data_IF_337369404435
#
_entry.id   IF_337369404435
#
_cell.length_a   1.000
_cell.length_b   1.000
_cell.length_c   1.000
_cell.angle_alpha   90.00
_cell.angle_beta   90.00
_cell.angle_gamma   90.00
#
_symmetry.space_group_name_H-M   'P 1'
#
loop_
_entity.id
_entity.type
_entity.pdbx_description
1 polymer ?
#
# COMPACT_ATOMS: atom_id res chain seq x y z
N UNK A 1 10.00 -37.17 -34.64
CA UNK A 1 9.04 -36.17 -33.28
C UNK A 1 9.46 -35.22 -32.66
N UNK A 2 9.02 -33.90 -33.70
CA UNK A 2 9.35 -32.83 -33.09
C UNK A 2 8.37 -32.27 -32.11
N UNK A 3 8.82 -32.50 -30.76
CA UNK A 3 7.75 -31.79 -29.82
C UNK A 3 8.51 -30.45 -28.79
N UNK A 4 8.52 -29.77 -30.08
CA UNK A 4 8.24 -27.97 -29.91
C UNK A 4 7.53 -27.40 -29.52
N UNK A 5 5.63 -28.23 -29.64
CA UNK A 5 4.83 -27.88 -29.58
C UNK A 5 4.57 -28.03 -27.96
N UNK A 6 4.91 -29.34 -27.31
CA UNK A 6 4.98 -29.66 -25.82
C UNK A 6 6.26 -28.41 -25.15
N UNK A 7 7.28 -28.33 -25.29
CA UNK A 7 8.13 -26.87 -24.88
C UNK A 7 7.43 -25.47 -25.15
N UNK A 8 6.59 -25.15 -26.10
CA UNK A 8 5.65 -24.33 -25.59
C UNK A 8 4.52 -24.06 -24.41
N UNK A 9 3.62 -24.96 -24.24
CA UNK A 9 3.44 -25.06 -23.30
C UNK A 9 4.05 -24.74 -21.90
N UNK A 10 5.24 -25.22 -21.45
CA UNK A 10 5.48 -24.61 -20.59
C UNK A 10 6.17 -23.33 -20.15
N UNK A 11 6.68 -22.57 -21.13
CA UNK A 11 6.59 -21.17 -20.71
C UNK A 11 5.45 -20.30 -20.31
N UNK A 12 4.22 -20.98 -20.45
CA UNK A 12 2.53 -20.54 -20.01
C UNK A 12 2.52 -21.11 -18.70
N UNK A 13 2.91 -21.44 -17.96
CA UNK A 13 2.99 -21.44 -16.46
C UNK A 13 3.76 -20.21 -15.55
N UNK A 14 3.94 -19.61 -16.18
CA UNK A 14 4.28 -18.57 -15.49
C UNK A 14 4.01 -17.32 -15.30
N UNK A 15 2.34 -17.80 -14.96
CA UNK A 15 1.60 -17.16 -14.23
C UNK A 15 1.08 -17.84 -12.87
N UNK A 16 2.08 -16.56 -11.57
CA UNK A 16 1.61 -16.82 -10.73
C UNK A 16 0.50 -15.79 -10.07
N UNK A 17 -0.39 -16.67 -10.26
CA UNK A 17 -1.99 -16.31 -10.29
C UNK A 17 -2.41 -15.66 -9.33
N UNK A 18 -1.50 -15.44 -7.93
CA UNK A 18 -1.66 -15.05 -6.80
C UNK A 18 -0.70 -13.82 -6.83
N UNK A 19 -1.00 -12.47 -7.29
CA UNK A 19 -0.16 -11.98 -6.48
C UNK A 19 0.23 -11.71 -4.66
N UNK A 20 1.60 -11.83 -4.74
CA UNK A 20 1.60 -11.80 -3.40
C UNK A 20 1.93 -10.31 -2.66
N UNK A 21 1.33 -9.99 -1.29
CA UNK A 21 1.90 -9.19 -0.77
C UNK A 21 2.93 -8.44 -1.03
N UNK A 22 3.63 -9.03 -1.02
CA UNK A 22 5.38 -8.50 -1.34
C UNK A 22 5.01 -8.01 -2.79
N UNK A 23 4.70 -8.37 -4.04
CA UNK A 23 3.90 -8.14 -5.27
C UNK A 23 3.45 -7.00 -4.98
N UNK A 24 2.69 -6.65 -4.35
CA UNK A 24 1.31 -5.52 -4.11
C UNK A 24 2.63 -4.58 -3.73
N UNK A 25 3.54 -4.62 -2.50
CA UNK A 25 3.99 -3.88 -1.76
C UNK A 25 5.60 -3.50 -2.93
N UNK A 26 6.20 -3.89 -3.95
CA UNK A 26 6.86 -4.12 -4.88
C UNK A 26 6.40 -2.79 -5.51
N UNK A 27 5.45 -3.16 -6.38
CA UNK A 27 4.95 -2.64 -7.01
C UNK A 27 4.22 -0.75 -6.75
N UNK A 28 3.51 -0.86 -5.67
CA UNK A 28 3.15 0.34 -4.69
C UNK A 28 4.73 1.47 -4.91
N UNK A 29 5.72 0.78 -4.59
CA UNK A 29 7.17 1.55 -3.98
C UNK A 29 7.40 1.94 -5.44
N UNK A 30 7.40 1.12 -6.56
CA UNK A 30 7.67 1.75 -7.82
C UNK A 30 7.08 2.72 -8.67
N UNK A 31 5.79 2.80 -8.19
CA UNK A 31 4.51 3.71 -8.33
C UNK A 31 4.43 4.87 -7.71
N UNK A 32 5.44 4.80 -6.68
CA UNK A 32 5.60 5.93 -5.80
C UNK A 32 6.44 6.58 -6.06
N UNK A 33 7.33 6.41 -7.09
CA UNK A 33 8.55 6.71 -7.70
C UNK A 33 9.70 6.80 -6.85
N UNK A 34 9.64 5.78 -5.84
CA UNK A 34 10.90 5.38 -5.09
C UNK A 34 11.86 3.83 -5.11
N UNK A 35 12.75 3.52 -5.13
CA UNK A 35 13.84 2.60 -5.33
C UNK A 35 13.67 1.57 -4.25
N UNK A 36 13.41 0.31 -4.77
CA UNK A 36 13.20 -1.07 -4.08
C UNK A 36 14.69 -1.01 -2.74
N UNK A 37 15.47 -0.33 -3.27
CA UNK A 37 16.72 -0.09 -2.26
C UNK A 37 16.57 0.68 -0.93
N UNK A 38 15.34 1.33 -0.81
CA UNK A 38 15.12 1.93 0.44
C UNK A 38 14.67 0.96 1.41
N UNK A 39 14.95 1.92 2.74
CA UNK A 39 14.79 1.23 3.73
C UNK A 39 13.37 0.91 4.18
N UNK A 40 13.05 -0.29 4.05
CA UNK A 40 11.08 -1.09 4.20
C UNK A 40 11.29 -1.46 5.90
N UNK A 41 10.36 -1.14 6.84
CA UNK A 41 10.49 -1.17 8.39
C UNK A 41 8.82 -1.62 8.24
N UNK A 42 8.63 -2.79 8.68
CA UNK A 42 7.57 -3.42 9.09
C UNK A 42 6.79 -3.08 10.68
N UNK A 43 6.00 -2.27 10.62
CA UNK A 43 5.81 -1.73 12.05
C UNK A 43 3.83 -1.98 12.25
N UNK A 44 3.58 -2.28 12.95
CA UNK A 44 1.70 -2.66 13.69
C UNK A 44 1.18 -1.74 14.64
N UNK A 45 0.57 -1.52 13.77
CA UNK A 45 -0.95 0.08 14.19
C UNK A 45 -2.03 -0.80 14.13
N UNK A 46 -3.09 -0.38 15.33
CA UNK A 46 -4.37 -0.78 15.21
C UNK A 46 -4.08 -2.39 14.89
N UNK A 47 -3.45 -3.14 15.64
CA UNK A 47 -3.59 -4.55 15.33
C UNK A 47 -3.20 -4.77 13.13
N UNK A 48 -3.10 -3.86 12.71
CA UNK A 48 -2.73 -4.15 11.06
C UNK A 48 -1.24 -3.85 11.03
N UNK A 49 -0.51 -4.57 9.98
CA UNK A 49 0.55 -4.78 9.76
C UNK A 49 0.43 -3.61 8.79
N UNK A 50 1.32 -2.52 8.35
CA UNK A 50 1.94 -1.35 7.72
C UNK A 50 3.27 -1.62 7.35
N UNK A 51 3.76 -1.48 5.98
CA UNK A 51 4.99 -0.90 5.86
C UNK A 51 5.06 0.87 5.81
N UNK A 52 6.53 1.01 6.28
CA UNK A 52 7.21 1.83 6.25
C UNK A 52 8.25 2.26 5.93
N UNK A 53 8.25 3.39 4.71
CA UNK A 53 9.10 2.90 3.74
C UNK A 53 10.01 4.59 3.36
N UNK A 54 11.41 4.61 3.98
CA UNK A 54 11.92 6.50 3.75
C UNK A 54 12.10 6.34 5.15
N UNK A 55 12.25 6.23 6.30
CA UNK A 55 11.87 6.64 7.32
C UNK A 55 10.18 7.09 8.17
N UNK A 56 9.39 6.68 6.81
CA UNK A 56 7.91 7.20 7.62
C UNK A 56 7.53 7.94 6.35
N UNK A 57 8.09 8.16 5.31
CA UNK A 57 7.63 9.13 4.19
C UNK A 57 6.91 8.65 3.43
N UNK A 58 6.92 7.45 3.11
CA UNK A 58 5.63 6.42 2.52
C UNK A 58 5.02 5.45 3.49
N UNK A 59 4.07 5.74 3.95
CA UNK A 59 3.26 4.25 4.75
C UNK A 59 2.34 3.49 3.69
N UNK A 60 2.51 2.09 4.01
CA UNK A 60 1.62 1.20 3.01
C UNK A 60 1.05 0.33 4.03
N UNK A 61 -0.41 0.18 4.18
CA UNK A 61 -1.34 -0.96 4.50
C UNK A 61 -2.27 -1.92 3.56
N UNK A 62 -1.64 -3.23 3.66
CA UNK A 62 -2.02 -4.43 3.17
C UNK A 62 -3.41 -4.79 3.26
N UNK A 63 -3.56 -4.51 4.64
CA UNK A 63 -4.85 -5.08 5.44
C UNK A 63 -5.94 -4.64 4.86
N UNK A 64 -6.61 -5.55 5.17
CA UNK A 64 -8.32 -5.41 5.10
C UNK A 64 -9.18 -5.20 6.79
N UNK A 65 -10.01 -4.31 6.63
CA UNK A 65 -11.26 -4.39 7.86
C UNK A 65 -10.14 -3.07 8.51
N UNK A 66 -10.07 -2.02 8.05
CA UNK A 66 -9.72 -0.60 8.26
C UNK A 66 -10.85 0.00 8.66
N UNK A 67 -11.06 0.63 9.87
CA UNK A 67 -11.55 1.19 10.50
C UNK A 67 -10.91 2.53 10.74
N UNK A 68 -12.00 3.79 11.61
CA UNK A 68 -11.62 5.35 11.54
C UNK A 68 -10.02 5.59 12.32
N UNK A 69 -10.12 4.50 13.66
CA UNK A 69 -8.87 4.56 14.61
C UNK A 69 -8.03 4.28 13.81
N UNK A 70 -7.95 3.57 12.94
CA UNK A 70 -6.60 3.01 12.65
C UNK A 70 -6.25 4.31 11.32
N UNK A 71 -6.97 5.24 10.93
CA UNK A 71 -6.78 6.08 9.57
C UNK A 71 -6.22 6.97 10.52
N UNK A 72 -6.66 7.86 11.71
CA UNK A 72 -6.09 8.63 12.83
C UNK A 72 -4.95 8.16 13.45
N UNK A 73 -4.64 6.99 13.46
CA UNK A 73 -3.61 6.96 13.85
C UNK A 73 -2.34 6.72 12.73
N UNK A 74 -2.20 6.25 11.82
CA UNK A 74 -1.65 6.62 10.50
C UNK A 74 -1.23 7.98 10.44
N UNK A 75 -1.89 8.85 10.54
CA UNK A 75 -2.48 10.37 10.19
C UNK A 75 -1.46 11.32 11.53
N UNK A 76 -1.35 10.50 12.25
CA UNK A 76 -0.02 10.88 13.37
C UNK A 76 1.17 11.23 13.28
N UNK A 77 1.23 9.81 12.66
CA UNK A 77 2.64 9.43 11.90
C UNK A 77 2.87 10.46 11.14
N UNK A 78 2.46 11.34 10.75
CA UNK A 78 2.49 12.59 9.98
C UNK A 78 3.53 11.84 8.39
N UNK A 79 2.77 10.83 7.87
CA UNK A 79 3.45 10.53 6.84
C UNK A 79 3.48 11.76 5.46
N UNK A 80 4.45 11.82 4.30
CA UNK A 80 3.66 12.55 2.93
C UNK A 80 3.09 11.85 2.24
N UNK A 81 3.25 10.16 2.64
CA UNK A 81 2.16 9.29 1.23
C UNK A 81 1.53 8.40 2.23
N UNK A 82 -0.02 8.34 1.96
CA UNK A 82 -0.20 7.12 2.47
C UNK A 82 -0.37 6.11 1.31
N UNK A 83 -0.76 4.96 1.27
CA UNK A 83 -1.25 3.94 0.57
C UNK A 83 -1.98 3.09 0.85
N UNK A 84 -3.52 2.56 0.56
CA UNK A 84 -4.31 1.46 1.24
C UNK A 84 -5.01 0.82 0.34
N UNK A 85 -5.16 -0.29 0.57
CA UNK A 85 -5.81 -1.41 -0.35
C UNK A 85 -6.98 -0.83 -0.84
N UNK A 86 -7.89 -0.81 -1.56
CA UNK A 86 -9.39 -0.32 -1.95
C UNK A 86 -10.06 -1.57 -0.97
N UNK A 87 -9.73 -2.65 -1.32
CA UNK A 87 -10.77 -3.51 -0.49
C UNK A 87 -10.74 -3.53 0.91
N UNK A 88 -9.42 -2.68 1.84
CA UNK A 88 -9.28 -2.53 2.52
C UNK A 88 -10.38 -1.88 3.42
N UNK A 89 -11.42 -1.14 3.11
CA UNK A 89 -12.42 -0.12 3.16
C UNK A 89 -13.97 -0.91 3.21
N UNK A 90 -13.48 -2.25 2.66
CA UNK A 90 -15.11 -3.49 2.80
C UNK A 90 -16.21 -2.38 2.26
N UNK A 91 -16.18 -1.44 0.55
CA UNK A 91 -17.31 -0.49 0.05
C UNK A 91 -17.68 0.78 1.40
N UNK A 92 -17.25 0.89 2.41
CA UNK A 92 -17.45 1.66 2.68
C UNK A 92 -16.87 3.67 2.29
N UNK A 93 -17.46 4.07 1.53
CA UNK A 93 -16.94 4.91 0.91
C UNK A 93 -16.97 6.37 1.91
N UNK A 94 -18.06 6.03 2.92
CA UNK A 94 -17.94 7.55 3.99
C UNK A 94 -16.39 7.17 5.07
N UNK A 95 -16.12 6.12 4.98
CA UNK A 95 -14.43 5.76 6.01
C UNK A 95 -13.43 5.99 4.69
N UNK A 96 -13.84 6.16 3.31
CA UNK A 96 -12.36 6.58 2.49
C UNK A 96 -12.83 8.24 2.69
N UNK A 97 -13.91 8.64 2.61
CA UNK A 97 -14.04 10.16 2.66
C UNK A 97 -13.51 11.01 3.86
N UNK A 98 -13.98 10.34 5.18
CA UNK A 98 -13.51 10.98 6.38
C UNK A 98 -12.00 10.10 6.07
N UNK A 99 -11.42 9.60 5.26
CA UNK A 99 -9.92 9.37 5.43
C UNK A 99 -9.21 10.66 4.88
N UNK A 100 -9.72 10.72 3.72
CA UNK A 100 -9.18 12.06 2.30
C UNK A 100 -9.17 13.22 3.48
N UNK A 101 -10.60 13.53 4.00
CA UNK A 101 -10.91 14.85 4.84
C UNK A 101 -9.23 15.14 5.66
N UNK A 102 -8.96 13.58 6.99
CA UNK A 102 -8.32 13.56 7.96
C UNK A 102 -7.06 13.97 7.18
N UNK A 103 -6.34 13.37 6.56
CA UNK A 103 -5.04 13.55 5.70
C UNK A 103 -4.73 14.67 5.17
N UNK A 104 -5.92 15.00 4.57
CA UNK A 104 -5.89 16.64 4.09
C UNK A 104 -5.65 18.04 5.45
N UNK A 105 -6.48 17.44 6.72
CA UNK A 105 -6.23 18.88 7.57
C UNK A 105 -5.06 18.27 8.80
N UNK A 106 -4.15 17.58 8.18
CA UNK A 106 -2.57 17.28 8.83
C UNK A 106 -1.54 18.08 8.28
N UNK A 107 -0.30 18.60 8.68
CA UNK A 107 0.51 19.02 8.20
C UNK A 107 1.56 18.54 8.22
N UNK A 108 1.91 17.70 7.44
CA UNK A 108 3.36 16.60 7.38
C UNK A 108 4.68 17.56 7.80
N UNK A 109 5.22 18.45 6.82
CA UNK A 109 6.13 19.51 6.90
C UNK A 109 5.63 20.99 7.68
N UNK A 110 4.64 21.04 7.68
CA UNK A 110 4.25 22.30 8.17
C UNK A 110 3.88 23.11 7.21
N UNK A 111 3.42 22.70 6.11
CA UNK A 111 2.82 23.18 4.95
C UNK A 111 2.03 22.70 3.75
N UNK A 112 2.60 21.06 3.46
CA UNK A 112 1.84 20.30 2.93
C UNK A 112 1.04 19.40 3.67
N UNK A 113 -0.08 19.02 2.72
CA UNK A 113 -0.86 18.05 3.81
C UNK A 113 -0.61 16.49 2.94
N UNK A 114 -1.24 15.26 3.99
CA UNK A 114 -0.65 13.72 3.63
C UNK A 114 -1.12 14.00 2.73
N UNK A 115 -0.65 13.45 1.68
CA UNK A 115 -0.98 12.20 0.24
C UNK A 115 -1.90 11.08 0.41
N UNK A 116 -3.18 10.85 0.29
CA UNK A 116 -3.89 9.33 0.32
C UNK A 116 -4.22 9.12 -0.65
N UNK A 117 -3.78 7.49 -1.14
CA UNK A 117 -4.06 6.91 -2.18
C UNK A 117 -4.88 5.52 -1.88
N UNK A 118 -5.97 4.97 -2.66
CA UNK A 118 -6.34 3.62 -2.67
C UNK A 118 -6.26 2.97 -4.25
N UNK A 119 -5.56 1.39 -3.48
CA UNK A 119 -4.99 0.75 -5.05
C UNK A 119 -6.12 -0.65 -5.26
#
# INVERSE_FOLDING_TARGET
PNNLEQQLFNLKENIKEERTQDDILYEIILKSGLSLSEKIEVKEIQNKKVYSIMNGFLIICLEKDLNLDFIKAIAELKPAKIVCLDIGFKNNDQLKTNAVQIMKSIKFDGENSIEFKTV
#
